data_IF_474710837040
#
_entry.id   IF_474710837040
#
_cell.length_a   1.000
_cell.length_b   1.000
_cell.length_c   1.000
_cell.angle_alpha   90.00
_cell.angle_beta   90.00
_cell.angle_gamma   90.00
#
_symmetry.space_group_name_H-M   'P 1'
#
loop_
_entity.id
_entity.type
_entity.pdbx_description
1 polymer ?
#
# COMPACT_ATOMS: atom_id res chain seq x y z
N UNK A 1 13.75 -1.59 11.69
CA UNK A 1 12.98 -1.62 11.16
C UNK A 1 12.27 -1.24 9.93
N UNK A 2 11.88 -1.82 9.02
CA UNK A 2 11.41 -1.98 7.57
C UNK A 2 10.46 -0.20 7.18
N UNK A 3 11.18 0.10 6.49
CA UNK A 3 11.29 1.61 5.86
C UNK A 3 9.53 1.58 5.40
N UNK A 4 8.98 2.40 6.31
CA UNK A 4 7.62 2.49 5.82
C UNK A 4 7.13 3.60 5.66
N UNK A 5 5.78 3.79 4.11
CA UNK A 5 5.85 5.36 3.51
C UNK A 5 4.36 5.36 3.90
N UNK A 6 3.78 6.73 3.70
CA UNK A 6 2.76 7.25 3.66
C UNK A 6 1.32 6.80 2.70
N UNK A 7 0.69 7.08 2.96
CA UNK A 7 -0.88 6.99 2.20
C UNK A 7 -0.39 7.72 0.64
N UNK A 8 -0.01 9.11 1.41
CA UNK A 8 0.44 9.68 -0.21
C UNK A 8 1.38 9.82 -0.91
N UNK A 9 2.52 9.07 -0.34
CA UNK A 9 3.75 8.58 -1.42
C UNK A 9 3.46 7.17 -1.79
N UNK A 10 2.20 6.77 -1.59
CA UNK A 10 2.09 5.26 -1.73
C UNK A 10 1.43 5.51 -2.96
N UNK A 11 0.33 6.66 -3.08
CA UNK A 11 -0.59 7.29 -3.88
C UNK A 11 0.08 7.01 -5.04
N UNK A 12 1.42 7.84 -4.95
CA UNK A 12 2.09 8.61 -5.82
C UNK A 12 2.94 7.21 -7.11
N UNK A 13 3.64 6.51 -5.77
CA UNK A 13 4.36 5.70 -6.70
C UNK A 13 3.28 4.44 -7.28
N UNK A 14 2.37 3.86 -6.49
CA UNK A 14 0.81 3.66 -7.20
C UNK A 14 0.64 3.98 -8.71
N UNK A 15 0.70 5.21 -8.69
CA UNK A 15 -0.27 5.75 -9.85
C UNK A 15 -1.29 6.24 -9.35
N UNK A 16 -1.98 5.60 -8.36
CA UNK A 16 -3.67 5.81 -7.83
C UNK A 16 -3.86 6.93 -6.90
N UNK A 17 -5.28 7.38 -6.83
CA UNK A 17 -5.68 7.98 -5.74
C UNK A 17 -5.65 7.77 -4.56
N UNK A 18 -5.37 8.97 -3.46
CA UNK A 18 -4.45 8.49 -1.93
C UNK A 18 -6.13 7.78 -1.52
N UNK A 19 -7.14 8.10 -1.80
CA UNK A 19 -8.92 7.99 -2.01
C UNK A 19 -8.82 6.20 -1.92
N UNK A 20 -8.36 5.99 -3.07
CA UNK A 20 -8.34 4.28 -3.62
C UNK A 20 -7.50 3.86 -2.62
N UNK A 21 -6.53 4.05 -2.46
CA UNK A 21 -5.74 3.19 -1.11
C UNK A 21 -6.63 3.13 -0.03
N UNK A 22 -6.85 4.51 0.73
CA UNK A 22 -7.76 4.41 1.90
C UNK A 22 -9.03 3.39 1.87
N UNK A 23 -9.50 3.44 0.52
CA UNK A 23 -11.09 2.53 0.34
C UNK A 23 -10.86 1.30 0.41
N UNK A 24 -9.36 0.93 -0.29
CA UNK A 24 -8.63 -0.40 -0.40
C UNK A 24 -8.67 -1.42 0.84
N UNK A 25 -7.62 -0.28 1.70
CA UNK A 25 -7.71 -0.65 3.50
C UNK A 25 -8.37 -0.15 4.38
N UNK A 26 -9.16 0.22 3.81
CA UNK A 26 -10.66 -0.03 5.03
C UNK A 26 -11.36 -1.14 4.68
N UNK A 27 -11.70 -1.64 3.34
CA UNK A 27 -12.62 -3.03 3.41
C UNK A 27 -11.62 -4.29 3.28
N UNK A 28 -9.80 -4.11 3.34
CA UNK A 28 -9.49 -5.48 3.05
C UNK A 28 -8.31 -5.06 4.24
N UNK A 29 -7.76 -6.29 4.37
CA UNK A 29 -6.26 -6.51 5.05
C UNK A 29 -5.16 -6.57 4.66
N UNK A 30 -4.45 -5.91 4.18
CA UNK A 30 -3.06 -5.99 3.45
C UNK A 30 -1.50 -6.25 4.60
N UNK A 31 -1.06 -7.02 4.41
CA UNK A 31 0.62 -7.65 5.48
C UNK A 31 1.29 -6.83 4.79
N UNK A 32 1.99 -5.86 5.96
CA UNK A 32 3.09 -4.86 5.97
C UNK A 32 2.25 -3.40 5.74
N UNK A 33 0.77 -3.33 6.21
CA UNK A 33 -0.13 -1.89 6.58
C UNK A 33 0.37 -2.13 8.25
N UNK A 34 0.68 -0.85 8.40
CA UNK A 34 0.78 -0.60 10.47
C UNK A 34 -0.12 0.65 9.91
N UNK A 35 -1.44 -0.13 10.93
CA UNK A 35 -2.49 0.90 11.16
C UNK A 35 -2.13 1.32 12.63
N UNK A 36 -1.59 2.31 12.71
CA UNK A 36 -1.41 3.04 14.06
C UNK A 36 -2.96 3.69 14.35
N UNK A 37 -2.80 3.88 15.96
CA UNK A 37 -4.78 3.91 16.30
C UNK A 37 -5.17 4.76 15.65
N UNK A 38 -6.82 4.83 15.91
CA UNK A 38 -7.67 5.80 15.31
C UNK A 38 -7.12 6.83 15.76
N UNK A 39 -7.13 8.09 13.86
CA UNK A 39 -6.77 9.28 14.54
C UNK A 39 -5.17 9.63 13.54
N UNK A 40 -4.09 8.05 13.37
CA UNK A 40 -3.00 7.87 13.54
C UNK A 40 -3.10 7.97 11.77
N UNK A 41 -2.38 8.72 11.05
CA UNK A 41 -2.20 7.96 9.43
C UNK A 41 -1.28 6.67 9.01
N UNK A 42 -2.10 5.97 8.28
CA UNK A 42 -1.80 4.34 7.95
C UNK A 42 0.00 4.87 7.65
N UNK A 43 0.54 3.89 7.55
CA UNK A 43 2.23 3.26 6.93
C UNK A 43 2.02 2.30 6.31
N UNK A 44 2.18 2.24 5.47
CA UNK A 44 2.56 1.05 4.18
C UNK A 44 4.34 0.70 3.87
N UNK A 45 4.48 -0.87 4.39
CA UNK A 45 5.63 -1.10 4.27
C UNK A 45 5.98 -1.36 2.48
N UNK A 46 7.16 -1.59 2.17
CA UNK A 46 7.53 -2.48 1.03
C UNK A 46 6.75 -3.52 0.09
N UNK A 47 6.79 -4.16 1.13
CA UNK A 47 5.98 -5.66 0.75
C UNK A 47 4.26 -5.08 0.88
N UNK A 48 4.17 -4.28 1.69
CA UNK A 48 2.53 -3.78 1.48
C UNK A 48 2.22 -3.20 0.45
N UNK A 49 3.15 -2.43 -0.17
CA UNK A 49 3.03 -1.71 -1.41
C UNK A 49 2.87 -2.43 -2.60
N UNK A 50 3.86 -3.52 -2.27
CA UNK A 50 4.39 -4.99 -3.30
C UNK A 50 2.77 -5.63 -3.63
N UNK A 51 2.22 -6.02 -2.69
CA UNK A 51 1.16 -6.60 -2.67
C UNK A 51 0.11 -5.77 -3.12
N UNK A 52 -0.07 -4.49 -3.26
CA UNK A 52 -1.11 -3.64 -4.05
C UNK A 52 -0.98 -3.47 -5.05
N UNK A 53 0.35 -3.68 -5.61
CA UNK A 53 0.94 -3.13 -6.96
C UNK A 53 0.17 -4.47 -7.72
N UNK A 54 0.65 -5.67 -7.24
CA UNK A 54 0.68 -6.65 -8.09
C UNK A 54 -1.24 -6.48 -8.37
N UNK A 55 -2.10 -6.62 -7.31
CA UNK A 55 -3.18 -6.37 -6.92
C UNK A 55 -3.62 -5.60 -8.29
N UNK A 56 -3.00 -4.46 -8.06
CA UNK A 56 -3.46 -2.99 -9.59
C UNK A 56 -3.53 -3.49 -10.86
N UNK A 57 -1.82 -4.95 -10.85
CA UNK A 57 -2.10 -5.03 -12.20
C UNK A 57 -3.12 -6.82 -12.55
N UNK A 58 -3.17 -7.36 -11.82
CA UNK A 58 -4.18 -8.50 -12.08
C UNK A 58 -5.70 -8.17 -11.90
N UNK A 59 -5.87 -6.67 -11.41
CA UNK A 59 -7.55 -6.24 -11.89
C UNK A 59 -6.91 -5.79 -12.99
N UNK A 60 -6.28 -5.15 -13.52
CA UNK A 60 -6.11 -4.45 -14.72
C UNK A 60 -5.78 -5.09 -15.93
N UNK A 61 -5.00 -6.09 -15.75
CA UNK A 61 -4.76 -7.43 -16.68
C UNK A 61 -6.00 -8.49 -16.84
N UNK A 62 -6.49 -8.80 -16.20
CA UNK A 62 -7.15 -10.32 -15.63
C UNK A 62 -8.87 -9.70 -15.28
N UNK A 63 -9.34 -8.33 -15.06
CA UNK A 63 -10.22 -8.06 -14.89
C UNK A 63 -11.13 -8.45 -13.54
N UNK A 64 -10.09 -8.93 -12.60
CA UNK A 64 -10.50 -9.65 -11.44
C UNK A 64 -10.73 -8.85 -10.50
N UNK A 65 -11.83 -8.78 -9.38
CA UNK A 65 -11.68 -8.41 -8.32
C UNK A 65 -10.63 -7.66 -7.52
N UNK A 66 -10.42 -6.46 -6.93
CA UNK A 66 -9.90 -6.07 -6.12
C UNK A 66 -9.82 -7.27 -4.81
N UNK A 67 -10.50 -7.81 -4.05
CA UNK A 67 -10.50 -8.52 -3.05
C UNK A 67 -10.17 -9.72 -3.68
N UNK A 68 -10.65 -10.37 -4.57
CA UNK A 68 -9.29 -11.62 -5.41
C UNK A 68 -7.79 -11.32 -5.89
N UNK A 69 -7.80 -9.76 -6.50
CA UNK A 69 -6.73 -9.69 -6.91
C UNK A 69 -5.58 -9.50 -5.68
N UNK A 70 -5.84 -8.96 -4.38
CA UNK A 70 -5.42 -8.95 -3.37
C UNK A 70 -4.66 -10.38 -2.51
N UNK A 71 -6.26 -10.89 -2.67
CA UNK A 71 -5.59 -12.80 -2.02
C UNK A 71 -4.94 -13.09 -3.18
N UNK A 72 -4.22 -13.15 -4.54
CA UNK A 72 -3.95 -13.83 -5.34
C UNK A 72 -2.55 -13.50 -5.04
N UNK A 73 -2.17 -12.15 -4.94
CA UNK A 73 -1.25 -11.08 -4.91
C UNK A 73 -0.58 -11.53 -3.25
N UNK A 74 -1.20 -11.73 -2.30
CA UNK A 74 -0.69 -12.53 -1.04
C UNK A 74 -0.05 -13.54 -1.38
N UNK A 75 -0.70 -14.84 -2.03
CA UNK A 75 -0.30 -16.38 -2.25
C UNK A 75 0.97 -15.95 -2.99
N UNK A 76 0.93 -15.21 -4.68
CA UNK A 76 2.48 -14.64 -5.37
C UNK A 76 3.44 -14.53 -4.70
N UNK A 77 3.30 -13.28 -3.70
CA UNK A 77 3.76 -12.83 -2.64
C UNK A 77 4.86 -13.71 -1.57
N UNK A 78 3.86 -14.73 -0.90
CA UNK A 78 4.30 -15.77 0.00
C UNK A 78 5.26 -16.89 -0.87
N UNK A 79 4.75 -16.85 -1.63
CA UNK A 79 5.14 -18.40 -2.70
C UNK A 79 6.21 -17.95 -4.05
N UNK A 80 6.97 -16.83 -3.89
CA UNK A 80 8.32 -16.23 -4.70
C UNK A 80 7.43 -16.07 -6.23
N UNK A 81 6.57 -15.65 -6.37
CA UNK A 81 5.53 -15.20 -7.35
C UNK A 81 5.32 -16.25 -8.53
N UNK A 82 4.96 -17.84 -7.49
CA UNK A 82 3.79 -18.79 -8.48
C UNK A 82 3.27 -18.83 -7.23
N UNK A 83 2.19 -19.21 -8.48
CA UNK A 83 0.84 -19.80 -7.87
C UNK A 83 0.38 -20.74 -8.80
N UNK A 84 -0.24 -21.95 -8.21
CA UNK A 84 -1.14 -22.97 -8.57
C UNK A 84 -2.13 -23.83 -7.92
N UNK A 85 -3.15 -22.71 -8.78
CA UNK A 85 -4.06 -23.62 -8.11
C UNK A 85 -4.63 -24.75 -8.79
N UNK A 86 -5.55 -25.22 -7.85
CA UNK A 86 -6.34 -26.44 -8.43
C UNK A 86 -6.91 -26.11 -9.55
N UNK A 87 -6.70 -27.45 -10.45
CA UNK A 87 -7.62 -27.31 -11.90
C UNK A 87 -6.64 -26.88 -12.95
N UNK A 88 -4.78 -26.93 -12.53
CA UNK A 88 -4.20 -26.65 -13.65
C UNK A 88 -3.82 -25.48 -14.08
N UNK A 89 -4.34 -24.21 -13.51
CA UNK A 89 -4.27 -22.93 -13.63
C UNK A 89 -2.88 -23.04 -13.09
N UNK A 90 -2.18 -21.85 -13.65
CA UNK A 90 -0.50 -21.41 -13.16
C UNK A 90 -0.87 -19.75 -13.42
N UNK A 91 -0.46 -18.89 -12.68
CA UNK A 91 0.25 -17.81 -12.45
C UNK A 91 1.44 -17.68 -11.59
N UNK A 92 2.41 -17.26 -12.90
CA UNK A 92 3.74 -16.37 -12.64
C UNK A 92 4.17 -15.09 -12.80
N UNK A 93 4.41 -14.94 -11.79
CA UNK A 93 4.93 -13.31 -11.69
C UNK A 93 6.68 -12.92 -11.14
N UNK A 94 7.24 -12.18 -12.24
CA UNK A 94 8.28 -11.77 -11.45
C UNK A 94 8.52 -10.98 -10.66
N UNK A 95 8.72 -11.27 -9.73
CA UNK A 95 8.49 -10.12 -8.31
C UNK A 95 10.12 -9.58 -8.42
N UNK A 96 11.07 -9.74 -8.71
CA UNK A 96 12.10 -9.15 -8.71
C UNK A 96 12.16 -7.89 -9.72
N UNK A 97 11.80 -8.12 -10.86
CA UNK A 97 11.46 -7.08 -11.94
C UNK A 97 10.19 -6.11 -10.60
N UNK A 98 8.96 -6.23 -10.51
CA UNK A 98 8.03 -5.32 -10.31
C UNK A 98 8.60 -5.23 -8.69
N UNK A 99 9.54 -5.56 -7.96
CA UNK A 99 9.95 -5.43 -6.68
C UNK A 99 10.61 -3.98 -7.42
N UNK A 100 11.83 -4.17 -8.62
CA UNK A 100 12.87 -2.73 -8.88
C UNK A 100 11.92 -1.87 -9.30
N UNK A 101 10.71 -2.11 -10.33
CA UNK A 101 10.12 -0.89 -10.89
C UNK A 101 9.37 -0.20 -9.48
N UNK A 102 8.72 -1.07 -8.91
CA UNK A 102 8.20 -0.07 -7.26
C UNK A 102 8.96 0.62 -6.89
N UNK A 103 10.44 0.04 -6.56
CA UNK A 103 11.26 1.11 -5.73
C UNK A 103 11.63 2.05 -6.32
N UNK A 104 12.08 2.13 -7.59
CA UNK A 104 12.12 3.16 -8.59
C UNK A 104 11.31 4.58 -8.19
N UNK A 105 9.54 3.33 -8.49
CA UNK A 105 8.78 4.66 -8.60
C UNK A 105 8.70 5.26 -7.17
N UNK A 106 8.97 4.32 -6.47
CA UNK A 106 8.77 4.92 -4.86
C UNK A 106 10.00 5.95 -4.78
N UNK A 107 11.08 6.07 -5.34
CA UNK A 107 12.47 7.10 -4.78
C UNK A 107 11.78 8.53 -5.73
N UNK A 108 11.42 8.29 -6.83
CA UNK A 108 11.02 9.65 -7.27
C UNK A 108 9.45 9.65 -6.39
N UNK A 109 8.70 9.37 -6.03
CA UNK A 109 7.19 9.79 -5.51
C UNK A 109 7.61 9.75 -3.43
N UNK A 110 8.89 9.49 -3.43
CA UNK A 110 9.35 10.50 -2.38
C UNK A 110 10.33 11.85 -2.10
N UNK A 111 10.43 11.99 -3.34
CA UNK A 111 11.22 13.65 -3.56
C UNK A 111 9.88 14.31 -3.83
N UNK A 112 8.39 14.09 -4.69
CA UNK A 112 7.40 14.78 -4.74
C UNK A 112 6.43 15.04 -3.59
N UNK A 113 6.61 13.77 -2.87
CA UNK A 113 5.29 14.08 -1.85
C UNK A 113 5.10 14.94 -0.85
N UNK A 114 3.90 15.14 -1.01
CA UNK A 114 3.52 16.19 0.25
C UNK A 114 3.87 16.04 1.67
N UNK A 115 4.48 17.41 2.12
CA UNK A 115 4.61 17.20 3.40
C UNK A 115 3.57 17.10 4.43
N UNK A 116 2.93 15.70 5.46
CA UNK A 116 1.83 15.64 6.30
C UNK A 116 1.63 17.19 6.62
N UNK A 117 0.32 17.63 6.37
CA UNK A 117 0.42 18.99 7.02
C UNK A 117 0.74 19.54 8.78
N UNK A 118 1.33 19.64 9.43
CA UNK A 118 1.02 19.63 10.63
C UNK A 118 -0.32 19.96 11.24
N UNK A 119 -0.49 19.09 12.56
CA UNK A 119 -1.88 19.70 13.03
C UNK A 119 -1.86 21.12 13.40
N UNK A 120 -3.16 21.73 13.88
CA UNK A 120 -2.88 22.69 14.80
C UNK A 120 -2.54 22.86 15.84
N UNK A 121 -1.96 23.71 16.23
CA UNK A 121 -1.40 23.63 17.56
C UNK A 121 -2.46 23.39 18.52
N UNK A 122 -2.53 22.40 19.60
CA UNK A 122 -3.76 22.62 21.01
C UNK A 122 -4.09 23.82 20.87
N UNK A 123 -5.14 24.57 21.10
CA UNK A 123 -5.30 25.71 22.10
C UNK A 123 -5.00 25.33 23.45
N UNK A 124 -4.22 25.77 24.29
CA UNK A 124 -3.90 25.44 25.87
C UNK A 124 -4.75 26.39 26.05
N UNK A 125 -5.86 25.88 27.00
CA UNK A 125 -6.71 26.52 28.33
C UNK A 125 -5.00 26.40 29.17
N UNK A 126 -4.49 27.82 29.18
CA UNK A 126 -3.93 27.99 30.52
C UNK A 126 -4.00 29.38 30.56
N UNK A 127 -5.36 30.02 31.17
CA UNK A 127 -5.50 31.34 31.39
C UNK A 127 -7.35 31.05 32.13
N UNK A 128 -7.38 30.62 33.02
CA UNK A 128 -8.21 30.99 34.20
C UNK A 128 -7.40 31.14 35.77
N UNK A 129 -6.57 32.21 35.57
CA UNK A 129 -6.63 32.96 36.69
C UNK A 129 -8.14 33.29 37.81
N UNK A 130 -8.41 32.97 38.43
CA UNK A 130 -9.49 33.30 39.55
C UNK A 130 -9.15 32.41 40.75
#
# INVERSE_FOLDING_TARGET
>A
MPRAYTVATAALALGVSAKWIDNALSHHTVKGVVQQRQGIPRRITIDGLLILSIALQLTAELGSTLANALYLSHQLVANGGRLQPLHGLKIELDLETFRNQLLSRLEHAVEVAPLPKRGRPSKNTTGRLE
#
